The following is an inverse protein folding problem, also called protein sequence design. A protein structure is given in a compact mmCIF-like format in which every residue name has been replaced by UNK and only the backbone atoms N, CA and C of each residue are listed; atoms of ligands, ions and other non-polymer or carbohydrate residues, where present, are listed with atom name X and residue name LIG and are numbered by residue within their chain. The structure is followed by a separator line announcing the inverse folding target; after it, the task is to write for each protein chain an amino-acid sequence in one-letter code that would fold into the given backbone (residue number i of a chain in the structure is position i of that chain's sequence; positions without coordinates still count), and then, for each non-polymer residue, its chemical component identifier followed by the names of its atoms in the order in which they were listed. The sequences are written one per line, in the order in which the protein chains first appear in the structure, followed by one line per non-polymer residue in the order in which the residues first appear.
data_IF_592492210824
#
_entry.id   IF_592492210824
#
_cell.length_a   1.000
_cell.length_b   1.000
_cell.length_c   1.000
_cell.angle_alpha   90.00
_cell.angle_beta   90.00
_cell.angle_gamma   90.00
#
_symmetry.space_group_name_H-M   'P 1'
#
loop_
_entity.id
_entity.type
_entity.pdbx_description
1 polymer ?
#
# COMPACT_ATOMS: atom_id res chain seq x y z
N UNK A 1 29.65 -15.55 -21.79
CA UNK A 1 30.41 -15.25 -23.30
C UNK A 1 31.06 -14.11 -23.45
N UNK A 2 32.17 -13.91 -23.30
CA UNK A 2 33.07 -12.36 -23.59
C UNK A 2 33.54 -12.16 -24.56
N UNK A 3 32.99 -11.33 -25.35
CA UNK A 3 33.97 -11.03 -26.92
C UNK A 3 35.54 -10.62 -26.50
N UNK A 4 36.34 -11.43 -27.10
CA UNK A 4 38.35 -11.38 -27.39
C UNK A 4 38.89 -10.55 -28.01
N UNK A 5 38.36 -9.88 -29.18
CA UNK A 5 38.69 -8.84 -30.06
C UNK A 5 38.82 -7.94 -29.43
N UNK A 6 39.52 -7.20 -30.60
CA UNK A 6 39.64 -5.67 -30.20
C UNK A 6 38.61 -4.55 -29.84
N UNK A 7 38.29 -3.96 -28.78
CA UNK A 7 37.83 -3.05 -28.54
C UNK A 7 37.39 -1.82 -29.89
N UNK A 8 38.13 -1.60 -29.94
CA UNK A 8 38.04 -0.51 -31.20
C UNK A 8 37.77 -0.24 -32.36
N UNK A 9 37.43 -2.41 -32.52
CA UNK A 9 36.67 -2.43 -34.28
C UNK A 9 35.54 -2.39 -34.07
N UNK A 10 34.83 -2.29 -32.72
CA UNK A 10 33.41 -2.53 -32.27
C UNK A 10 32.40 -0.80 -32.90
N UNK A 11 31.46 -0.94 -33.10
CA UNK A 11 30.35 0.54 -33.08
C UNK A 11 30.70 0.84 -31.31
N UNK A 12 30.22 2.38 -31.46
CA UNK A 12 30.02 3.10 -30.19
C UNK A 12 28.78 2.22 -29.19
N UNK A 13 27.79 1.54 -29.98
CA UNK A 13 26.94 1.07 -29.27
C UNK A 13 27.61 -0.34 -28.82
N UNK A 14 28.04 -0.81 -29.75
CA UNK A 14 28.21 -2.37 -28.94
C UNK A 14 29.94 -2.20 -27.89
N UNK A 15 30.08 -1.37 -28.02
CA UNK A 15 31.30 -0.63 -26.89
C UNK A 15 30.19 -0.76 -25.46
N UNK A 16 29.23 -0.06 -25.76
CA UNK A 16 28.77 0.52 -24.59
C UNK A 16 27.90 -0.83 -23.93
N UNK A 17 27.24 -1.58 -24.92
CA UNK A 17 26.85 -2.83 -24.41
C UNK A 17 27.72 -3.61 -23.42
N UNK A 18 29.00 -3.96 -24.16
CA UNK A 18 30.54 -4.46 -23.74
C UNK A 18 30.55 -3.78 -22.14
N UNK A 19 30.39 -2.94 -21.94
CA UNK A 19 31.19 -2.61 -20.67
C UNK A 19 29.84 -2.54 -19.72
N UNK A 20 28.57 -2.21 -20.25
CA UNK A 20 27.04 -3.05 -19.53
C UNK A 20 27.44 -4.44 -18.90
N UNK A 21 27.91 -5.37 -20.02
CA UNK A 21 28.25 -6.81 -19.76
C UNK A 21 28.99 -7.06 -18.30
N UNK A 22 30.13 -6.37 -18.39
CA UNK A 22 31.21 -5.85 -17.00
C UNK A 22 30.32 -5.57 -15.73
N UNK A 23 29.32 -4.85 -15.65
CA UNK A 23 28.76 -4.52 -14.72
C UNK A 23 27.82 -6.09 -13.53
N UNK A 24 28.47 -6.58 -12.52
CA UNK A 24 27.71 -7.49 -12.13
C UNK A 24 26.31 -7.75 -11.77
N UNK A 25 25.69 -8.62 -12.03
CA UNK A 25 24.11 -8.72 -12.03
C UNK A 25 23.09 -7.21 -12.94
N UNK A 26 23.97 -7.12 -13.94
CA UNK A 26 23.68 -5.91 -14.39
C UNK A 26 21.71 -6.14 -14.72
N UNK A 27 21.62 -6.97 -15.15
CA UNK A 27 19.96 -7.35 -15.64
C UNK A 27 18.92 -7.05 -14.34
N UNK A 28 19.18 -7.52 -13.20
CA UNK A 28 18.76 -7.15 -11.69
C UNK A 28 18.71 -5.79 -11.54
N UNK A 29 19.98 -4.65 -11.51
CA UNK A 29 20.16 -3.73 -11.39
C UNK A 29 19.29 -2.70 -12.29
N UNK A 30 19.11 -3.30 -13.55
CA UNK A 30 18.67 -2.05 -14.74
C UNK A 30 16.78 -2.31 -14.09
N UNK A 31 16.36 -4.03 -13.80
CA UNK A 31 15.17 -4.12 -13.36
C UNK A 31 14.63 -3.24 -11.78
N UNK A 32 15.89 -2.71 -10.90
CA UNK A 32 15.34 -2.27 -10.08
C UNK A 32 15.43 -0.45 -10.25
N UNK A 33 15.94 0.00 -11.41
CA UNK A 33 16.27 1.33 -11.39
C UNK A 33 14.80 1.33 -12.35
N UNK A 34 14.45 0.19 -13.40
CA UNK A 34 13.32 0.77 -14.45
C UNK A 34 12.13 0.80 -13.04
N UNK A 35 12.01 -0.23 -11.90
CA UNK A 35 11.05 -0.29 -11.12
C UNK A 35 10.67 1.04 -10.34
N UNK A 36 12.57 1.52 -9.62
CA UNK A 36 12.58 3.04 -8.91
C UNK A 36 11.63 4.25 -9.86
N UNK A 37 12.51 4.23 -11.14
CA UNK A 37 11.72 5.48 -11.79
C UNK A 37 10.36 5.24 -11.87
N UNK A 38 9.03 4.49 -11.84
CA UNK A 38 8.11 3.98 -12.84
C UNK A 38 7.45 3.96 -11.30
N UNK A 39 7.97 3.48 -10.13
CA UNK A 39 7.25 3.67 -8.46
C UNK A 39 6.37 4.74 -8.21
N UNK A 40 7.05 6.29 -8.13
CA UNK A 40 5.65 7.40 -8.11
C UNK A 40 4.66 7.46 -8.88
N UNK A 41 4.76 7.14 -10.46
CA UNK A 41 3.80 7.27 -11.51
C UNK A 41 2.66 6.25 -11.04
N UNK A 42 3.12 4.80 -10.39
CA UNK A 42 2.28 3.32 -10.49
C UNK A 42 1.82 3.62 -8.95
N UNK A 43 2.22 4.31 -7.84
CA UNK A 43 1.71 5.10 -6.67
C UNK A 43 0.83 5.79 -6.82
N UNK A 44 0.86 7.04 -7.61
CA UNK A 44 0.06 8.38 -7.94
C UNK A 44 -1.56 7.46 -8.50
N UNK A 45 -0.90 6.86 -9.54
CA UNK A 45 -2.72 6.08 -10.42
C UNK A 45 -3.13 5.58 -9.27
N UNK A 46 -2.67 4.22 -8.42
CA UNK A 46 -3.52 3.18 -7.92
C UNK A 46 -4.13 4.25 -6.33
N UNK A 47 -3.34 5.05 -6.07
CA UNK A 47 -4.22 6.59 -5.19
C UNK A 47 -5.28 7.05 -6.05
N UNK A 48 -5.50 7.03 -6.99
CA UNK A 48 -6.41 8.02 -8.00
C UNK A 48 -7.67 7.29 -7.69
N UNK A 49 -7.36 5.45 -8.50
CA UNK A 49 -8.03 4.52 -8.78
C UNK A 49 -8.74 4.60 -7.36
N UNK A 50 -8.27 4.42 -6.29
CA UNK A 50 -8.47 3.93 -5.24
C UNK A 50 -9.48 4.75 -4.34
N UNK A 51 -9.26 6.08 -4.76
CA UNK A 51 -10.03 7.39 -4.07
C UNK A 51 -11.12 7.08 -4.62
N UNK A 52 -11.41 7.30 -6.02
CA UNK A 52 -12.61 6.96 -6.81
C UNK A 52 -13.57 5.69 -6.29
N UNK A 53 -12.72 4.40 -6.61
CA UNK A 53 -13.73 3.56 -5.81
C UNK A 53 -13.86 4.11 -4.04
N UNK A 54 -13.35 5.05 -3.09
CA UNK A 54 -13.80 5.33 -1.92
C UNK A 54 -15.11 6.27 -1.83
N UNK A 55 -14.77 7.36 -2.77
CA UNK A 55 -15.82 7.93 -3.19
C UNK A 55 -17.43 7.56 -3.61
N UNK A 56 -17.23 6.71 -4.59
CA UNK A 56 -18.28 5.67 -5.20
C UNK A 56 -19.15 4.77 -3.69
N UNK A 57 -18.58 4.62 -2.67
CA UNK A 57 -18.79 3.70 -1.76
C UNK A 57 -19.28 4.69 -0.38
N UNK A 58 -18.47 5.74 -0.68
CA UNK A 58 -19.08 6.91 0.46
C UNK A 58 -19.99 7.26 -0.03
N UNK A 59 -20.49 7.93 -1.45
CA UNK A 59 -21.86 8.45 -1.42
C UNK A 59 -23.10 7.77 -1.39
N UNK A 60 -22.56 6.21 -1.84
CA UNK A 60 -23.61 5.22 -1.78
C UNK A 60 -23.92 4.78 0.03
N UNK A 61 -23.12 4.53 0.54
CA UNK A 61 -23.20 4.67 2.29
C UNK A 61 -23.69 5.69 2.98
N UNK A 62 -23.73 7.00 2.48
CA UNK A 62 -24.52 8.07 3.02
C UNK A 62 -25.52 8.18 2.50
N UNK A 63 -25.92 7.35 1.68
CA UNK A 63 -27.19 7.34 0.59
C UNK A 63 -28.23 6.35 0.89
N UNK A 64 -27.53 5.15 1.55
CA UNK A 64 -28.56 4.32 2.18
C UNK A 64 -28.59 4.37 3.79
N UNK A 65 -27.88 5.11 4.03
CA UNK A 65 -27.62 5.66 5.71
C UNK A 65 -28.75 7.10 5.74
N UNK A 66 -29.34 7.59 4.47
CA UNK A 66 -29.68 8.60 5.12
C UNK A 66 -31.17 8.59 6.11
N UNK A 67 -30.83 9.77 6.73
CA UNK A 67 -31.75 9.84 8.26
C UNK A 67 -31.36 9.06 9.09
N UNK A 68 -30.21 8.71 9.50
CA UNK A 68 -29.71 7.72 10.35
C UNK A 68 -28.47 8.73 11.05
N UNK A 69 -27.85 8.56 12.37
CA UNK A 69 -26.66 9.25 12.54
C UNK A 69 -25.39 8.61 11.76
N UNK A 70 -25.48 7.91 10.37
CA UNK A 70 -24.53 7.59 9.77
C UNK A 70 -24.09 8.06 8.33
N UNK A 71 -25.34 8.22 7.86
CA UNK A 71 -25.97 9.42 6.54
C UNK A 71 -25.09 10.33 6.09
N UNK A 72 -23.83 10.58 7.14
CA UNK A 72 -23.18 11.58 6.59
C UNK A 72 -21.55 11.62 6.93
N UNK A 73 -21.27 10.18 6.69
CA UNK A 73 -19.53 10.05 7.00
C UNK A 73 -19.05 11.04 5.71
N UNK A 74 -17.77 11.36 6.22
CA UNK A 74 -16.69 11.97 5.60
C UNK A 74 -15.63 10.88 5.74
N UNK A 75 -16.19 9.76 4.68
CA UNK A 75 -15.07 8.63 4.14
C UNK A 75 -15.53 7.82 5.42
N UNK A 76 -14.97 6.19 4.88
CA UNK A 76 -14.92 5.29 5.71
C UNK A 76 -13.73 4.75 6.09
N UNK A 77 -13.67 3.28 6.82
CA UNK A 77 -12.24 2.85 6.81
C UNK A 77 -11.94 1.23 5.68
N UNK A 78 -11.02 1.59 5.14
CA UNK A 78 -10.49 0.27 4.23
C UNK A 78 -11.33 -1.19 4.76
N UNK A 79 -10.69 -1.42 5.34
CA UNK A 79 -11.25 -3.02 6.35
C UNK A 79 -12.76 -2.63 6.46
N UNK A 80 -13.58 -2.22 5.87
CA UNK A 80 -15.31 -2.41 6.04
C UNK A 80 -15.47 -2.59 4.79
N UNK A 81 -14.81 -2.38 3.42
CA UNK A 81 -15.23 -2.65 2.32
C UNK A 81 -15.60 -4.48 2.06
N UNK A 82 -14.83 -5.29 2.79
CA UNK A 82 -15.45 -6.50 2.68
C UNK A 82 -16.57 -6.85 2.93
N UNK A 83 -17.30 -5.89 3.66
CA UNK A 83 -18.79 -6.07 3.99
C UNK A 83 -19.91 -5.78 3.05
N UNK A 84 -19.72 -5.08 2.39
CA UNK A 84 -20.01 -4.41 0.93
C UNK A 84 -20.66 -5.75 0.48
N UNK A 85 -19.66 -7.03 0.34
CA UNK A 85 -20.23 -7.83 -0.63
C UNK A 85 -20.92 -8.93 0.12
N UNK A 86 -21.35 -8.50 1.53
CA UNK A 86 -22.07 -9.48 2.15
C UNK A 86 -23.58 -8.32 2.66
N UNK A 87 -23.35 -7.28 2.32
CA UNK A 87 -24.76 -6.62 2.76
C UNK A 87 -25.51 -6.68 1.15
N UNK A 88 -26.70 -7.67 1.24
CA UNK A 88 -27.76 -7.85 0.10
C UNK A 88 -28.53 -6.58 0.21
N UNK A 89 -29.20 -6.88 -1.35
CA UNK A 89 -30.45 -6.01 -1.79
C UNK A 89 -31.35 -6.86 -1.22
N UNK A 90 -33.14 -6.38 -1.05
CA UNK A 90 -33.89 -6.93 -0.60
C UNK A 90 -34.03 -7.92 -1.11
N UNK A 91 -34.01 -8.43 -2.74
CA UNK A 91 -34.06 -9.60 -3.77
C UNK A 91 -32.90 -10.45 -3.12
N UNK A 92 -31.88 -10.59 -2.50
CA UNK A 92 -31.42 -11.54 -2.16
C UNK A 92 -30.31 -11.86 -2.96
N UNK A 93 -30.19 -11.48 -4.45
CA UNK A 93 -29.62 -11.85 -5.58
C UNK A 93 -28.56 -10.49 -5.73
N UNK A 94 -28.31 -9.51 -5.58
CA UNK A 94 -27.74 -8.73 -5.42
C UNK A 94 -27.18 -8.21 -4.27
N UNK A 95 -25.28 -7.91 -4.10
CA UNK A 95 -25.05 -7.36 -3.30
C UNK A 95 -24.56 -5.49 -3.01
N UNK A 96 -24.28 -4.83 -2.38
CA UNK A 96 -23.57 -3.65 -2.75
C UNK A 96 -22.40 -3.55 -3.74
N UNK A 97 -21.29 -4.62 -3.72
CA UNK A 97 -20.57 -4.92 -4.40
C UNK A 97 -20.90 -4.92 -5.86
N UNK A 98 -21.88 -5.81 -5.85
CA UNK A 98 -22.35 -5.98 -7.36
C UNK A 98 -22.64 -4.64 -8.21
N UNK A 99 -23.35 -4.22 -6.78
CA UNK A 99 -24.41 -2.58 -7.49
C UNK A 99 -23.00 -1.49 -8.06
N UNK A 100 -21.83 -1.31 -7.30
CA UNK A 100 -20.81 -0.34 -7.15
C UNK A 100 -20.27 -1.10 -8.73
N UNK A 101 -19.83 -2.77 -8.63
CA UNK A 101 -19.36 -2.65 -9.65
C UNK A 101 -20.46 -2.41 -10.98
N UNK A 102 -21.42 -2.43 -11.41
CA UNK A 102 -22.50 -2.04 -12.09
C UNK A 102 -21.60 -0.19 -12.54
N UNK A 103 -22.23 -0.09 -11.82
CA UNK A 103 -22.44 2.09 -11.92
C UNK A 103 -21.03 2.25 -12.09
N UNK A 104 -19.88 1.46 -11.57
CA UNK A 104 -18.70 2.02 -12.36
C UNK A 104 -18.25 1.26 -13.49
N UNK A 105 -18.80 0.04 -14.28
CA UNK A 105 -18.60 -0.17 -15.23
C UNK A 105 -19.56 0.68 -16.39
N UNK A 106 -20.61 1.13 -16.04
CA UNK A 106 -21.52 2.02 -16.44
C UNK A 106 -20.64 3.86 -17.08
N UNK A 107 -20.00 4.04 -15.43
CA UNK A 107 -19.86 5.57 -15.55
C UNK A 107 -18.18 5.36 -15.53
N UNK A 108 -17.20 4.40 -15.09
CA UNK A 108 -15.74 4.63 -15.31
C UNK A 108 -14.92 3.47 -15.51
N UNK A 109 -15.35 2.81 -16.34
CA UNK A 109 -15.19 1.32 -16.97
C UNK A 109 -13.61 1.03 -16.57
N UNK A 110 -12.64 2.54 -16.51
CA UNK A 110 -11.07 2.14 -16.63
C UNK A 110 -10.70 1.98 -15.31
N UNK A 111 -11.38 1.69 -13.83
CA UNK A 111 -11.16 1.94 -13.00
C UNK A 111 -11.52 0.18 -12.28
N UNK A 112 -12.70 -0.84 -13.46
CA UNK A 112 -12.64 -1.82 -13.10
C UNK A 112 -11.38 -2.99 -12.78
N UNK A 113 -10.15 -2.51 -13.84
CA UNK A 113 -9.39 -3.08 -13.52
C UNK A 113 -8.25 -2.64 -12.47
N UNK A 114 -8.81 -1.70 -11.93
CA UNK A 114 -7.59 -1.22 -11.01
C UNK A 114 -7.13 -2.29 -9.80
N UNK A 115 -7.79 -3.61 -9.95
CA UNK A 115 -7.06 -4.64 -9.27
C UNK A 115 -5.67 -5.20 -9.65
N UNK A 116 -5.67 -5.05 -10.85
CA UNK A 116 -4.53 -5.54 -12.07
C UNK A 116 -3.27 -4.71 -11.45
N UNK A 117 -3.13 -2.99 -11.23
CA UNK A 117 -2.18 -2.44 -10.67
C UNK A 117 -1.81 -2.69 -8.89
N UNK A 118 -2.82 -3.87 -8.50
CA UNK A 118 -2.18 -3.80 -7.06
C UNK A 118 -1.91 -5.43 -7.43
N UNK A 119 -1.92 -5.74 -8.34
CA UNK A 119 -1.03 -7.71 -8.69
C UNK A 119 0.45 -7.74 -7.82
N UNK A 120 1.08 -7.15 -7.56
CA UNK A 120 2.52 -6.47 -6.78
C UNK A 120 2.50 -6.55 -5.41
N UNK A 121 1.32 -5.80 -4.91
CA UNK A 121 1.11 -5.34 -3.66
C UNK A 121 1.47 -6.67 -2.58
N UNK A 122 0.39 -7.79 -3.18
CA UNK A 122 0.49 -8.83 -2.10
C UNK A 122 2.19 -9.86 -2.10
N UNK A 123 2.85 -10.05 -3.44
CA UNK A 123 4.00 -10.49 -3.17
C UNK A 123 5.07 -9.18 -2.63
N UNK A 124 4.76 -8.17 -2.98
CA UNK A 124 5.86 -6.97 -2.23
C UNK A 124 5.26 -6.78 -0.26
N UNK A 125 4.19 -6.58 0.06
CA UNK A 125 3.61 -6.85 1.58
C UNK A 125 4.13 -8.26 2.05
N UNK A 126 4.27 -8.94 1.47
CA UNK A 126 4.69 -10.46 1.84
C UNK A 126 6.26 -10.50 2.18
N UNK A 127 7.59 -10.08 0.96
CA UNK A 127 8.43 -9.74 1.13
C UNK A 127 9.02 -8.60 2.73
N UNK A 128 8.20 -7.54 2.12
CA UNK A 128 8.70 -6.34 3.05
C UNK A 128 8.33 -7.26 4.45
N UNK A 129 7.43 -8.35 4.57
CA UNK A 129 6.45 -8.66 5.99
C UNK A 129 8.52 -9.52 6.59
N UNK A 130 8.66 -10.54 5.95
CA UNK A 130 9.51 -11.80 5.68
C UNK A 130 11.25 -11.11 5.63
N UNK A 131 11.32 -9.63 5.43
CA UNK A 131 12.26 -9.25 5.50
C UNK A 131 12.25 -8.26 6.90
N UNK A 132 11.01 -7.28 7.12
CA UNK A 132 11.13 -6.68 8.61
C UNK A 132 11.17 -7.83 9.65
N UNK A 133 10.47 -9.41 9.70
CA UNK A 133 11.16 -10.04 10.56
C UNK A 133 12.21 -10.57 10.84
N UNK A 134 13.07 -11.05 9.57
CA UNK A 134 14.32 -11.15 9.55
C UNK A 134 15.16 -10.02 9.93
N UNK A 135 14.78 -8.71 10.26
CA UNK A 135 15.78 -8.01 10.50
C UNK A 135 15.18 -7.60 11.81
N UNK A 136 14.35 -8.11 12.53
CA UNK A 136 13.69 -7.80 13.81
C UNK A 136 13.12 -6.80 14.32
N UNK A 137 12.41 -6.30 13.36
CA UNK A 137 11.78 -5.00 13.44
C UNK A 137 10.65 -5.03 14.36
N UNK A 138 9.53 -6.16 13.89
CA UNK A 138 8.60 -6.32 15.01
C UNK A 138 9.01 -6.79 16.63
N UNK A 139 9.69 -7.01 16.50
CA UNK A 139 10.81 -7.64 18.39
C UNK A 139 11.22 -6.53 18.66
N UNK A 140 12.08 -5.04 18.35
CA UNK A 140 12.31 -4.05 18.41
C UNK A 140 11.10 -2.80 18.59
N UNK A 141 10.35 -2.90 17.95
CA UNK A 141 9.14 -1.80 17.95
C UNK A 141 8.47 -2.70 20.02
N UNK A 142 8.29 -3.96 19.82
CA UNK A 142 7.62 -4.72 20.83
C UNK A 142 8.25 -3.95 21.99
N UNK A 143 9.90 -4.46 22.24
CA UNK A 143 10.46 -3.72 23.44
C UNK A 143 10.54 -2.37 23.98
N UNK A 144 10.77 -1.56 23.01
CA UNK A 144 10.67 -0.28 22.90
C UNK A 144 9.19 0.40 23.69
N UNK A 145 8.31 -0.30 22.82
CA UNK A 145 6.54 0.07 23.59
C UNK A 145 6.75 -0.88 25.12
N UNK A 146 7.46 -1.86 25.11
CA UNK A 146 7.32 -2.41 27.08
C UNK A 146 8.44 -1.22 27.91
N UNK A 147 9.16 -0.57 27.10
CA UNK A 147 10.22 0.13 27.74
C UNK A 147 9.63 0.98 28.28
N UNK A 148 8.71 1.96 27.22
CA UNK A 148 7.88 3.11 27.03
C UNK A 148 6.68 3.31 28.42
N UNK A 149 5.98 1.68 28.38
CA UNK A 149 5.56 1.23 29.23
C UNK A 149 6.03 1.68 30.47
N UNK A 150 7.06 0.90 31.10
CA UNK A 150 7.97 1.03 32.49
C UNK A 150 8.25 2.07 32.78
N UNK A 151 8.98 3.17 31.78
CA UNK A 151 8.87 4.66 31.93
C UNK A 151 7.93 5.10 32.77
N UNK A 152 6.95 5.00 31.88
CA UNK A 152 5.10 5.75 32.22
C UNK A 152 5.07 5.24 33.51
N UNK A 153 5.35 3.83 33.72
CA UNK A 153 4.51 3.37 35.73
C UNK A 153 5.54 3.87 36.22
N UNK A 154 7.19 3.89 35.90
CA UNK A 154 8.13 4.22 37.55
C UNK A 154 7.50 5.77 37.38
N UNK A 155 8.19 6.41 36.33
CA UNK A 155 8.41 7.96 36.21
C UNK A 155 7.30 8.81 36.69
N UNK A 156 5.66 8.48 36.07
CA UNK A 156 4.87 9.56 36.90
C UNK A 156 4.15 9.31 38.24
N UNK A 157 4.78 8.35 38.64
CA UNK A 157 3.86 8.00 40.16
C UNK A 157 4.96 9.04 40.90
N UNK A 158 6.54 8.99 40.44
CA UNK A 158 7.81 9.69 41.61
C UNK A 158 7.23 10.90 41.13
N UNK A 159 6.72 11.39 39.87
CA UNK A 159 6.28 12.95 39.92
C UNK A 159 5.51 13.23 40.23
N UNK A 160 3.99 12.60 40.54
CA UNK A 160 3.13 13.14 41.10
C UNK A 160 2.84 12.99 42.90
N UNK A 161 4.30 11.65 43.23
CA UNK A 161 4.58 11.79 44.56
C UNK A 161 5.00 13.36 44.78
N UNK A 162 6.02 13.80 44.14
CA UNK A 162 7.05 15.08 44.22
C UNK A 162 6.21 16.59 44.32
N UNK A 163 5.21 16.06 43.21
CA UNK A 163 3.91 17.70 43.11
C UNK A 163 3.80 17.61 44.34
N UNK A 164 2.79 16.69 44.82
CA UNK A 164 1.68 16.86 46.07
C UNK A 164 2.55 17.25 47.28
N UNK A 165 4.28 16.89 47.61
CA UNK A 165 4.67 17.08 48.48
C UNK A 165 5.58 18.64 48.12
N UNK A 166 5.05 19.55 47.13
CA UNK A 166 5.51 20.78 47.36
C UNK A 166 4.00 22.29 47.32
N UNK A 167 3.19 20.77 47.35
CA UNK A 167 1.74 21.54 48.25
C UNK A 167 1.68 21.59 49.10
#
# INVERSE_FOLDING_TARGET
MGYKGEKDKLGKHEQSFLELMNVPRTESKLRVFSSRLQFNAQVSCLRKSLNIVNSAVEQLGNALNQGTARGSAIGFRLDSLPKLADTLARNNRMTLMHYISKVLADKLPEVLDFSKDLSSLEPAAKAYNDLADYCGVPQLAKKLNQILVQLINTVLPRLKTRISSLN
#
